data_IF_632525373935
#
_entry.id   IF_632525373935
#
_cell.length_a   1.000
_cell.length_b   1.000
_cell.length_c   1.000
_cell.angle_alpha   90.00
_cell.angle_beta   90.00
_cell.angle_gamma   90.00
#
_symmetry.space_group_name_H-M   'P 1'
#
loop_
_entity.id
_entity.type
_entity.pdbx_description
1 polymer ?
#
# COMPACT_ATOMS: atom_id res chain seq x y z
N UNK A 1 19.53 3.88 9.38
CA UNK A 1 18.11 3.68 9.17
C UNK A 1 17.04 2.55 10.11
N UNK A 2 16.06 3.79 10.70
CA UNK A 2 15.24 2.66 11.05
C UNK A 2 14.02 1.63 10.17
N UNK A 3 13.24 0.64 10.94
CA UNK A 3 12.41 -0.14 10.31
C UNK A 3 11.58 -0.57 10.85
N UNK A 4 10.10 -0.54 10.51
CA UNK A 4 8.85 -0.78 11.26
C UNK A 4 8.57 -1.74 10.25
N UNK A 5 7.95 -3.24 10.71
CA UNK A 5 7.18 -4.10 9.82
C UNK A 5 6.15 -5.36 10.64
N UNK A 6 5.22 -5.62 10.12
CA UNK A 6 4.57 -6.81 10.64
C UNK A 6 5.24 -8.18 11.14
N UNK A 7 4.99 -9.04 11.78
CA UNK A 7 5.77 -10.24 11.99
C UNK A 7 4.83 -11.26 11.11
N UNK A 8 6.11 -11.61 10.32
CA UNK A 8 5.52 -12.91 9.66
C UNK A 8 4.50 -13.93 10.58
N UNK A 9 3.61 -14.51 10.25
CA UNK A 9 2.85 -15.51 11.04
C UNK A 9 3.28 -17.02 11.22
N UNK A 10 4.29 -17.28 10.45
CA UNK A 10 5.17 -18.22 10.91
C UNK A 10 5.94 -18.30 12.43
N UNK A 11 6.44 -17.04 12.54
CA UNK A 11 7.18 -17.15 13.97
C UNK A 11 6.22 -16.56 15.14
N UNK A 12 6.28 -17.34 16.12
CA UNK A 12 5.54 -17.31 17.05
C UNK A 12 6.79 -16.21 18.09
N UNK A 13 6.21 -15.05 18.63
CA UNK A 13 6.33 -14.04 19.72
C UNK A 13 6.43 -14.95 20.89
N UNK A 14 7.43 -14.89 22.12
CA UNK A 14 7.42 -15.24 23.53
C UNK A 14 7.66 -14.15 24.09
N UNK A 15 6.75 -13.31 24.49
CA UNK A 15 6.82 -12.13 25.26
C UNK A 15 7.83 -11.97 26.61
N UNK A 16 7.81 -13.34 27.08
CA UNK A 16 8.75 -13.62 28.38
C UNK A 16 10.05 -13.57 28.22
N UNK A 17 10.50 -13.66 26.81
CA UNK A 17 12.09 -13.48 26.92
C UNK A 17 12.14 -12.02 26.48
N UNK A 18 13.36 -11.91 26.60
CA UNK A 18 14.59 -10.88 26.49
C UNK A 18 13.83 -9.65 27.61
N UNK A 19 14.26 -8.38 27.02
CA UNK A 19 14.11 -6.85 28.37
C UNK A 19 12.66 -6.79 28.31
N UNK A 20 11.57 -6.92 28.98
CA UNK A 20 10.45 -6.48 28.88
C UNK A 20 10.06 -5.11 29.06
N UNK A 21 9.16 -4.39 28.60
CA UNK A 21 9.08 -3.34 28.41
C UNK A 21 7.84 -2.20 28.70
N UNK A 22 6.71 -3.63 29.17
CA UNK A 22 5.32 -3.63 29.12
C UNK A 22 4.77 -4.96 28.98
N UNK A 23 3.03 -4.92 29.05
CA UNK A 23 2.06 -5.68 28.56
C UNK A 23 2.22 -6.00 27.61
N UNK A 24 3.14 -7.04 27.35
CA UNK A 24 3.31 -7.65 25.50
C UNK A 24 3.83 -6.76 24.78
N UNK A 25 4.91 -6.50 24.63
CA UNK A 25 6.04 -5.41 24.86
C UNK A 25 7.65 -5.84 25.10
N UNK A 26 7.97 -6.43 24.35
CA UNK A 26 9.96 -6.47 24.80
C UNK A 26 11.35 -5.72 23.52
N UNK A 27 12.15 -5.89 24.02
CA UNK A 27 13.75 -5.59 23.44
C UNK A 27 14.17 -7.20 23.46
N UNK A 28 14.35 -7.75 22.39
CA UNK A 28 14.73 -9.15 22.01
C UNK A 28 16.16 -8.87 20.90
N UNK A 29 16.86 -10.10 21.08
CA UNK A 29 18.11 -10.54 19.88
C UNK A 29 17.83 -10.96 19.13
N UNK A 30 17.55 -10.89 17.83
CA UNK A 30 17.06 -11.88 16.67
C UNK A 30 18.24 -12.28 16.27
N UNK A 31 19.18 -13.80 16.45
CA UNK A 31 20.40 -14.42 15.58
C UNK A 31 20.20 -14.13 14.56
N UNK A 32 21.51 -14.00 13.87
CA UNK A 32 21.73 -14.30 12.44
C UNK A 32 21.17 -15.92 11.66
N UNK A 33 20.46 -16.14 10.66
CA UNK A 33 19.87 -17.70 10.47
C UNK A 33 21.32 -18.45 10.16
N UNK A 34 21.49 -19.52 10.45
CA UNK A 34 22.50 -20.18 10.29
C UNK A 34 22.87 -20.84 9.04
N UNK A 35 21.92 -20.96 8.19
CA UNK A 35 21.88 -20.88 6.90
C UNK A 35 22.13 -19.94 6.34
N UNK A 36 22.77 -19.24 5.16
CA UNK A 36 22.52 -18.22 4.06
C UNK A 36 21.24 -18.26 3.57
N UNK A 37 19.88 -17.12 3.82
CA UNK A 37 19.09 -16.99 2.45
C UNK A 37 19.68 -17.01 1.14
N UNK A 38 18.69 -17.71 0.26
CA UNK A 38 18.78 -17.56 -1.07
C UNK A 38 19.09 -16.14 -1.76
N UNK A 39 17.84 -15.20 -0.97
CA UNK A 39 18.31 -13.73 -1.62
C UNK A 39 19.20 -12.74 -1.10
N UNK A 40 19.99 -13.22 -0.38
CA UNK A 40 21.34 -12.58 0.22
C UNK A 40 22.38 -13.66 -0.61
N UNK A 41 23.32 -12.38 -1.33
CA UNK A 41 24.90 -12.79 -1.39
C UNK A 41 25.66 -13.66 -0.28
N UNK A 42 26.92 -14.17 -0.84
CA UNK A 42 27.99 -14.32 0.67
C UNK A 42 28.79 -13.90 1.08
N UNK A 43 28.24 -12.69 0.33
CA UNK A 43 29.40 -11.27 1.03
C UNK A 43 28.28 -10.49 1.78
N UNK A 44 27.18 -10.45 1.64
CA UNK A 44 26.18 -9.78 2.16
C UNK A 44 26.20 -10.32 3.40
N UNK A 45 26.01 -11.81 2.99
CA UNK A 45 26.03 -12.62 4.53
C UNK A 45 27.02 -12.15 5.76
N UNK A 46 28.12 -12.76 5.10
CA UNK A 46 29.47 -12.50 5.77
C UNK A 46 29.35 -11.18 6.24
N UNK A 47 28.99 -10.00 5.59
CA UNK A 47 29.18 -8.73 6.76
C UNK A 47 27.75 -8.54 7.42
N UNK A 48 26.74 -9.66 7.26
CA UNK A 48 25.55 -9.26 8.35
C UNK A 48 25.88 -9.35 9.58
N UNK A 49 25.27 -8.45 10.99
CA UNK A 49 25.83 -8.60 12.14
C UNK A 49 25.36 -10.44 12.84
N UNK A 50 25.58 -10.82 13.66
CA UNK A 50 25.48 -11.92 13.62
C UNK A 50 24.01 -11.86 14.73
N UNK A 51 23.86 -10.89 15.68
CA UNK A 51 22.91 -10.88 16.39
C UNK A 51 21.75 -9.01 16.15
N UNK A 52 20.64 -9.12 15.73
CA UNK A 52 19.98 -7.94 15.93
C UNK A 52 18.86 -7.61 16.97
N UNK A 53 19.20 -6.23 17.69
CA UNK A 53 18.53 -5.76 18.65
C UNK A 53 17.02 -5.49 18.32
N UNK A 54 16.11 -5.67 18.69
CA UNK A 54 14.68 -5.19 17.91
C UNK A 54 13.83 -5.28 19.27
N UNK A 55 12.38 -4.41 18.90
CA UNK A 55 11.35 -4.22 20.21
C UNK A 55 10.41 -4.33 19.37
N UNK A 56 10.02 -5.50 19.71
CA UNK A 56 8.48 -6.39 19.21
C UNK A 56 6.87 -6.20 20.23
N UNK A 57 6.33 -5.46 19.47
CA UNK A 57 4.97 -4.67 20.13
C UNK A 57 3.71 -5.98 19.81
N UNK A 58 3.17 -6.42 20.58
CA UNK A 58 1.59 -6.59 19.91
C UNK A 58 0.71 -5.23 20.25
N UNK A 59 0.33 -5.75 19.11
CA UNK A 59 -1.31 -4.52 19.19
C UNK A 59 -2.38 -5.10 18.27
N UNK A 60 -3.15 -5.11 18.77
CA UNK A 60 -4.63 -6.02 18.41
C UNK A 60 -3.83 -7.48 18.48
N UNK A 61 -4.42 -7.76 17.22
CA UNK A 61 -3.85 -9.01 16.36
C UNK A 61 -2.88 -9.06 15.94
N UNK A 62 -1.61 -8.16 15.79
CA UNK A 62 -0.34 -8.15 14.99
C UNK A 62 -0.03 -7.79 15.98
N UNK A 63 1.48 -8.16 15.41
CA UNK A 63 2.85 -8.39 16.35
C UNK A 63 4.04 -7.13 15.24
N UNK A 64 3.60 -6.43 15.71
CA UNK A 64 5.26 -5.02 15.03
C UNK A 64 6.26 -5.37 15.37
N UNK A 65 7.56 -5.41 14.43
CA UNK A 65 8.56 -5.16 14.92
C UNK A 65 9.65 -4.16 14.61
N UNK A 66 10.51 -3.62 15.46
CA UNK A 66 10.95 -2.60 15.18
C UNK A 66 12.38 -2.22 15.71
N UNK A 67 12.94 -0.87 14.71
CA UNK A 67 14.57 -0.75 15.38
C UNK A 67 14.54 0.38 16.42
N UNK A 68 13.24 0.48 16.88
CA UNK A 68 12.70 2.22 17.25
C UNK A 68 12.51 1.39 18.75
N UNK A 69 14.12 0.88 19.54
CA UNK A 69 14.25 0.69 20.60
C UNK A 69 13.52 1.01 21.74
N UNK A 70 13.68 2.64 21.92
CA UNK A 70 13.24 3.81 23.13
C UNK A 70 11.61 4.05 23.02
N UNK A 71 10.90 3.17 23.82
CA UNK A 71 10.14 2.85 24.00
C UNK A 71 8.86 4.36 24.81
N UNK A 72 9.77 5.18 25.66
CA UNK A 72 9.53 6.32 26.05
C UNK A 72 9.25 7.35 24.84
N UNK A 73 10.39 7.34 24.33
CA UNK A 73 10.24 8.19 22.49
C UNK A 73 8.86 8.31 22.14
N UNK A 74 9.07 6.75 21.38
CA UNK A 74 7.89 6.43 20.68
C UNK A 74 7.34 4.90 21.25
N UNK A 75 5.75 5.33 21.42
CA UNK A 75 5.29 4.19 22.56
C UNK A 75 4.24 4.05 21.42
N UNK A 76 3.11 2.79 21.93
CA UNK A 76 2.82 1.57 21.31
C UNK A 76 1.55 2.33 20.07
N UNK A 77 1.15 3.60 20.37
CA UNK A 77 0.17 4.11 19.87
C UNK A 77 0.62 4.81 18.95
N UNK A 78 2.00 5.37 18.72
CA UNK A 78 2.82 6.24 17.66
C UNK A 78 2.91 5.08 16.66
N UNK A 79 3.46 3.67 17.33
CA UNK A 79 4.31 3.01 16.41
C UNK A 79 2.79 2.31 15.28
N UNK A 80 1.60 1.99 16.14
CA UNK A 80 0.65 1.73 15.57
C UNK A 80 -0.35 2.91 14.15
N UNK A 81 0.10 3.94 14.95
CA UNK A 81 -0.28 5.34 13.65
C UNK A 81 0.94 4.92 12.58
N UNK A 82 2.08 5.26 12.77
CA UNK A 82 2.98 5.12 11.83
C UNK A 82 2.87 3.54 11.26
N UNK A 83 2.69 2.51 11.42
CA UNK A 83 2.21 1.21 11.01
C UNK A 83 1.46 1.33 9.75
N UNK A 84 0.14 2.28 10.35
CA UNK A 84 -1.39 2.46 9.59
C UNK A 84 -0.94 3.17 8.24
N UNK A 85 -0.01 4.33 8.27
CA UNK A 85 0.68 5.19 7.13
C UNK A 85 1.27 4.01 5.97
N UNK A 86 1.67 3.00 5.80
CA UNK A 86 1.70 2.27 4.98
C UNK A 86 0.89 1.71 3.91
N UNK A 87 -0.23 1.42 5.10
CA UNK A 87 -1.26 1.77 3.58
C UNK A 87 -1.36 2.47 2.39
N UNK A 88 -0.94 3.94 3.13
CA UNK A 88 -0.92 5.03 2.10
C UNK A 88 -0.04 4.65 0.35
N UNK A 89 0.97 3.85 0.76
CA UNK A 89 1.56 3.28 -0.16
C UNK A 89 0.52 2.47 -1.51
N UNK A 90 -0.24 1.78 -1.22
CA UNK A 90 -1.34 0.81 -1.79
C UNK A 90 -2.03 1.84 -2.36
N UNK A 91 -2.42 2.93 -1.51
CA UNK A 91 -3.18 3.97 -2.34
C UNK A 91 -2.42 4.70 -3.67
N UNK A 92 -1.34 4.87 -3.13
CA UNK A 92 -0.68 5.87 -4.32
C UNK A 92 -0.29 4.73 -5.06
N UNK A 93 0.34 3.39 -5.00
CA UNK A 93 0.32 2.71 -6.11
C UNK A 93 -0.95 2.87 -7.14
N UNK A 94 -2.29 2.86 -6.37
CA UNK A 94 -3.65 2.11 -6.63
C UNK A 94 -3.45 3.75 -7.93
N UNK A 95 -3.61 4.76 -7.16
CA UNK A 95 -3.53 6.43 -8.13
C UNK A 95 -2.53 6.00 -9.60
N UNK A 96 -1.26 5.69 -9.15
CA UNK A 96 -0.37 5.54 -10.75
C UNK A 96 -1.23 4.45 -11.25
N UNK A 97 -1.46 3.26 -10.77
CA UNK A 97 -2.01 2.57 -11.63
C UNK A 97 -3.06 2.71 -13.03
N UNK A 98 -4.12 3.02 -11.74
CA UNK A 98 -5.25 2.90 -11.92
C UNK A 98 -6.08 4.24 -12.91
N UNK A 99 -5.36 5.48 -12.28
CA UNK A 99 -5.93 6.63 -12.40
C UNK A 99 -4.90 7.68 -12.90
N UNK A 100 -3.53 7.33 -13.02
CA UNK A 100 -3.22 7.84 -14.46
C UNK A 100 -2.81 6.79 -15.79
N UNK A 101 -3.21 5.79 -15.77
CA UNK A 101 -3.30 4.61 -16.56
C UNK A 101 -1.53 3.80 -16.68
N UNK A 102 -1.13 3.85 -15.69
CA UNK A 102 0.12 3.26 -15.61
C UNK A 102 0.13 2.02 -16.02
N UNK A 103 -0.47 1.54 -15.14
CA UNK A 103 -0.92 -0.51 -15.60
C UNK A 103 -1.29 -0.43 -16.91
N UNK A 104 -1.28 0.32 -17.96
CA UNK A 104 -0.57 -0.26 -19.59
C UNK A 104 0.19 0.24 -20.32
N UNK A 105 1.54 0.03 -20.36
CA UNK A 105 1.93 0.34 -21.41
C UNK A 105 2.45 0.47 -22.59
N UNK A 106 1.93 1.38 -23.26
CA UNK A 106 1.82 1.64 -24.80
C UNK A 106 2.67 1.32 -25.75
N UNK A 107 4.15 1.70 -25.16
CA UNK A 107 5.12 1.77 -26.48
C UNK A 107 5.62 0.63 -26.70
N UNK A 108 6.19 0.35 -27.75
CA UNK A 108 6.43 -0.51 -28.56
C UNK A 108 8.13 -1.46 -28.45
N UNK A 109 8.54 -0.21 -27.73
CA UNK A 109 9.91 -0.37 -27.31
C UNK A 109 10.61 -0.44 -25.76
N UNK A 110 11.87 -1.04 -25.18
CA UNK A 110 11.76 -1.21 -23.93
C UNK A 110 12.46 0.41 -23.29
N UNK A 111 13.06 1.27 -24.08
CA UNK A 111 13.25 2.45 -24.38
C UNK A 111 12.06 3.58 -23.76
N UNK A 112 11.30 3.57 -24.65
CA UNK A 112 9.72 4.26 -24.98
C UNK A 112 9.00 3.94 -23.65
N UNK A 113 8.98 2.65 -23.36
CA UNK A 113 7.88 2.24 -21.61
C UNK A 113 9.00 2.53 -20.85
N UNK A 114 10.36 2.66 -20.64
CA UNK A 114 11.26 3.25 -20.08
C UNK A 114 10.37 4.98 -19.69
N UNK A 115 10.85 5.87 -20.63
CA UNK A 115 10.30 7.14 -20.70
C UNK A 115 8.71 7.09 -20.14
N UNK A 116 8.14 6.83 -20.68
CA UNK A 116 6.51 6.69 -20.85
C UNK A 116 6.09 6.11 -18.50
N UNK A 117 7.15 5.41 -18.40
CA UNK A 117 7.19 5.23 -16.39
C UNK A 117 7.09 6.96 -16.11
N UNK A 118 8.57 6.98 -16.88
CA UNK A 118 9.11 8.72 -15.74
C UNK A 118 7.93 9.04 -16.28
N UNK A 119 7.15 9.93 -17.19
CA UNK A 119 6.33 10.74 -17.22
C UNK A 119 5.06 10.57 -16.55
N UNK A 120 4.45 9.26 -16.67
CA UNK A 120 3.41 9.11 -15.46
C UNK A 120 4.03 9.38 -13.85
N UNK A 121 4.89 9.05 -13.32
CA UNK A 121 5.89 9.67 -12.36
C UNK A 121 5.72 10.82 -11.81
N UNK A 122 6.52 11.36 -13.39
CA UNK A 122 6.09 13.10 -13.24
C UNK A 122 4.71 13.66 -13.04
N UNK A 123 3.75 13.38 -13.45
CA UNK A 123 2.38 13.89 -14.00
C UNK A 123 1.72 13.04 -12.40
N UNK A 124 2.33 12.24 -12.13
CA UNK A 124 1.56 12.46 -10.62
C UNK A 124 2.11 13.03 -9.53
N UNK A 125 3.58 13.30 -9.34
CA UNK A 125 4.35 14.00 -8.57
C UNK A 125 3.52 15.47 -8.87
N UNK A 126 3.41 15.83 -9.94
CA UNK A 126 2.72 17.18 -10.32
C UNK A 126 1.40 17.39 -9.53
N UNK A 127 0.55 16.55 -9.71
CA UNK A 127 -0.84 16.72 -9.46
C UNK A 127 -0.61 16.19 -7.31
N UNK A 128 0.63 15.51 -7.04
CA UNK A 128 0.33 15.61 -5.66
C UNK A 128 0.85 17.02 -4.88
N UNK A 129 1.69 17.76 -5.89
CA UNK A 129 1.97 19.34 -5.63
C UNK A 129 0.70 20.05 -5.45
N UNK A 130 -0.04 19.94 -6.86
CA UNK A 130 -1.40 20.83 -6.78
C UNK A 130 -2.42 20.50 -5.59
N UNK A 131 -2.14 19.26 -4.76
CA UNK A 131 -2.79 19.42 -3.82
C UNK A 131 -2.40 19.32 -2.81
N UNK A 132 -0.86 19.54 -2.56
CA UNK A 132 -0.29 20.01 -1.44
C UNK A 132 -0.57 21.69 -1.49
N UNK A 133 -0.18 22.52 -2.16
CA UNK A 133 -0.66 23.70 -1.99
C UNK A 133 -1.90 24.10 -1.86
N UNK A 134 -2.74 22.90 -2.45
CA UNK A 134 -4.25 23.65 -2.34
C UNK A 134 -4.74 23.28 -0.69
N UNK A 135 -4.01 21.95 -0.19
CA UNK A 135 -4.39 21.45 0.88
C UNK A 135 -3.75 22.44 2.44
N UNK A 136 -2.73 23.07 1.89
CA UNK A 136 -2.13 24.72 2.48
C UNK A 136 -2.98 26.03 2.17
N UNK A 137 -3.37 26.18 1.78
CA UNK A 137 -4.09 27.10 1.30
C UNK A 137 -5.30 26.83 2.17
N UNK A 138 -6.17 26.03 2.76
CA UNK A 138 -7.31 25.30 3.03
C UNK A 138 -7.07 25.12 4.28
N UNK A 139 -5.41 25.23 4.60
CA UNK A 139 -5.34 24.66 6.10
C UNK A 139 -5.65 23.37 6.68
N UNK A 140 -5.46 21.89 5.71
CA UNK A 140 -6.31 20.93 5.98
C UNK A 140 -5.05 19.78 4.92
N UNK A 141 -5.23 18.21 5.74
CA UNK A 141 -4.03 17.37 5.21
C UNK A 141 -4.15 17.02 4.22
N UNK A 142 -3.51 17.15 2.89
CA UNK A 142 -2.96 16.86 1.42
C UNK A 142 -3.20 15.82 0.97
N UNK A 143 -3.69 14.41 1.95
CA UNK A 143 -4.36 13.11 2.17
C UNK A 143 -5.79 12.96 2.32
N UNK A 144 -6.10 14.09 2.59
CA UNK A 144 -7.94 14.01 2.52
C UNK A 144 -8.11 14.48 1.49
N UNK A 145 -7.36 15.33 0.56
CA UNK A 145 -8.11 15.54 -0.93
C UNK A 145 -8.22 13.97 -1.83
N UNK A 146 -8.93 14.44 -2.85
CA UNK A 146 -9.29 13.41 -3.60
C UNK A 146 -8.16 13.59 -5.04
N UNK A 147 -7.74 12.64 -4.78
CA UNK A 147 -6.22 12.63 -6.11
C UNK A 147 -6.93 12.58 -7.70
N UNK A 148 -8.01 11.70 -7.73
CA UNK A 148 -9.49 11.71 -8.89
C UNK A 148 -9.79 12.91 -9.39
N UNK A 149 -10.36 13.33 -8.38
CA UNK A 149 -10.75 14.79 -8.69
C UNK A 149 -9.91 15.67 -8.96
N UNK A 150 -8.51 16.06 -8.85
CA UNK A 150 -7.49 16.60 -8.28
C UNK A 150 -7.08 16.34 -10.15
N UNK A 151 -7.08 14.99 -10.61
CA UNK A 151 -6.62 14.96 -12.13
C UNK A 151 -7.56 15.62 -12.80
N UNK A 152 -9.02 15.31 -13.10
CA UNK A 152 -10.30 15.47 -13.35
C UNK A 152 -10.25 17.09 -13.56
N UNK A 153 -9.86 17.80 -12.42
CA UNK A 153 -10.38 19.41 -12.60
C UNK A 153 -8.85 19.47 -13.31
N UNK A 154 -7.55 19.12 -13.02
CA UNK A 154 -6.40 19.41 -13.42
C UNK A 154 -6.76 19.16 -15.06
N UNK A 155 -6.92 18.35 -15.97
CA UNK A 155 -7.86 18.31 -17.18
C UNK A 155 -8.56 19.19 -17.99
N UNK A 156 -9.50 19.03 -16.99
CA UNK A 156 -10.70 20.29 -17.72
C UNK A 156 -9.88 21.69 -17.63
N UNK A 157 -9.09 22.12 -16.75
CA UNK A 157 -8.95 23.54 -16.63
C UNK A 157 -7.43 23.90 -17.59
N UNK A 158 -7.12 22.70 -18.34
CA UNK A 158 -6.08 23.10 -19.38
C UNK A 158 -6.99 22.83 -20.28
N UNK A 159 -7.87 22.40 -20.63
CA UNK A 159 -8.96 22.08 -21.94
C UNK A 159 -9.60 23.73 -22.37
N UNK A 160 -10.23 24.38 -21.04
CA UNK A 160 -10.80 25.70 -21.26
C UNK A 160 -9.04 26.70 -21.69
N UNK A 161 -8.02 26.64 -21.80
CA UNK A 161 -7.20 27.15 -21.71
C UNK A 161 -6.78 28.03 -20.48
N UNK A 162 -7.73 27.76 -19.68
CA UNK A 162 -7.42 29.00 -18.24
C UNK A 162 -5.82 28.50 -17.74
N UNK A 163 -5.15 29.93 -17.92
CA UNK A 163 -3.83 30.46 -17.46
C UNK A 163 -3.56 29.68 -16.12
N UNK A 164 -2.81 29.16 -15.92
CA UNK A 164 -2.44 28.93 -14.13
C UNK A 164 -2.03 29.78 -13.57
N UNK A 165 -1.30 30.81 -14.10
CA UNK A 165 -0.69 32.04 -13.35
C UNK A 165 -1.90 33.29 -13.15
N UNK A 166 -3.05 32.83 -13.70
CA UNK A 166 -4.15 34.15 -13.31
C UNK A 166 -5.41 33.59 -12.33
N UNK A 167 -5.63 32.13 -12.39
CA UNK A 167 -6.59 31.31 -11.87
C UNK A 167 -6.34 30.51 -10.92
N UNK A 168 -5.00 29.80 -10.82
CA UNK A 168 -4.68 29.48 -9.61
C UNK A 168 -5.65 29.14 -8.21
N UNK A 169 -5.87 30.18 -7.83
CA UNK A 169 -6.66 30.41 -6.53
C UNK A 169 -8.27 29.63 -6.40
N UNK A 170 -8.51 29.70 -7.58
CA UNK A 170 -10.13 29.19 -8.10
C UNK A 170 -9.68 27.65 -7.92
N UNK A 171 -8.83 27.26 -8.85
CA UNK A 171 -8.32 25.83 -8.89
C UNK A 171 -8.01 25.08 -7.69
N UNK A 172 -7.15 25.52 -6.68
CA UNK A 172 -7.08 25.05 -5.33
C UNK A 172 -7.96 25.31 -4.48
N UNK A 173 -8.73 26.26 -4.79
CA UNK A 173 -10.34 26.28 -4.00
C UNK A 173 -11.33 25.23 -4.05
N UNK A 174 -11.65 24.81 -5.67
CA UNK A 174 -12.00 23.39 -5.95
C UNK A 174 -10.97 22.13 -5.78
N UNK A 175 -9.95 22.02 -5.91
CA UNK A 175 -9.26 20.58 -4.98
C UNK A 175 -9.66 20.59 -4.02
N UNK A 176 -9.64 21.84 -3.10
CA UNK A 176 -9.81 21.62 -1.17
C UNK A 176 -11.25 21.40 -1.25
N UNK A 177 -12.24 21.86 -1.73
CA UNK A 177 -13.45 21.44 -1.74
C UNK A 177 -13.63 19.77 -1.74
N UNK A 178 -13.21 19.22 -2.65
CA UNK A 178 -13.50 17.35 -2.97
C UNK A 178 -12.88 16.77 -1.64
N UNK A 179 -12.95 16.43 -0.72
CA UNK A 179 -12.38 15.82 0.38
C UNK A 179 -12.56 14.03 0.13
N UNK A 180 -11.83 13.23 0.66
CA UNK A 180 -11.79 11.97 0.57
C UNK A 180 -11.77 11.37 1.99
N UNK A 181 -12.64 12.30 3.03
CA UNK A 181 -12.08 11.84 3.96
C UNK A 181 -12.82 10.65 5.34
N UNK A 182 -12.26 10.34 5.85
CA UNK A 182 -12.50 9.34 7.12
C UNK A 182 -14.30 9.54 7.26
N UNK A 183 -15.62 9.10 6.56
CA UNK A 183 -16.29 9.27 7.13
C UNK A 183 -17.20 8.00 8.19
N UNK A 184 -17.28 8.79 9.20
CA UNK A 184 -17.44 8.07 10.70
C UNK A 184 -18.83 7.77 10.27
N UNK A 185 -19.23 6.77 10.81
CA UNK A 185 -20.77 5.89 10.97
C UNK A 185 -20.75 5.47 9.28
N UNK A 186 -20.06 5.51 8.39
CA UNK A 186 -20.52 5.04 7.19
C UNK A 186 -20.21 3.15 7.22
N UNK A 187 -21.30 2.69 7.38
CA UNK A 187 -21.62 1.37 7.49
C UNK A 187 -21.88 1.50 5.56
N UNK A 188 -20.85 0.46 4.60
CA UNK A 188 -21.29 0.17 3.71
C UNK A 188 -21.38 -1.62 3.61
N UNK A 189 -23.24 -2.15 3.87
CA UNK A 189 -23.32 -3.37 3.52
C UNK A 189 -22.91 -3.82 2.09
N UNK A 190 -21.59 -4.86 2.44
CA UNK A 190 -21.16 -5.42 1.40
C UNK A 190 -21.78 -6.89 1.73
N UNK A 191 -21.92 -7.38 0.19
CA UNK A 191 -22.54 -9.09 0.23
C UNK A 191 -21.94 -9.95 0.41
N UNK A 192 -21.98 -10.87 1.65
CA UNK A 192 -21.01 -11.49 1.68
C UNK A 192 -20.77 -12.55 0.51
N UNK A 193 -19.69 -13.14 0.35
CA UNK A 193 -19.38 -13.89 -0.85
C UNK A 193 -19.82 -14.97 -0.35
N UNK A 194 -21.07 -15.79 -1.00
CA UNK A 194 -21.45 -16.60 -0.49
C UNK A 194 -20.13 -18.00 -0.61
N UNK A 195 -19.09 -17.89 -1.40
CA UNK A 195 -17.99 -18.95 -1.58
C UNK A 195 -16.96 -18.46 -0.98
N UNK A 196 -16.00 -18.56 -0.06
CA UNK A 196 -15.10 -17.84 0.87
C UNK A 196 -13.95 -18.43 -0.46
N UNK A 197 -14.10 -19.46 -1.16
CA UNK A 197 -12.79 -19.57 -2.32
C UNK A 197 -12.68 -18.99 -3.93
N UNK A 198 -11.70 -18.44 -3.84
CA UNK A 198 -11.62 -18.33 -5.60
C UNK A 198 -12.53 -19.59 -6.13
N UNK A 199 -12.82 -19.30 -7.60
CA UNK A 199 -13.23 -20.95 -8.24
C UNK A 199 -12.27 -21.34 -8.80
N UNK A 200 -11.93 -22.47 -8.64
CA UNK A 200 -10.65 -23.56 -8.94
C UNK A 200 -10.80 -23.08 -10.59
N UNK A 201 -9.52 -23.29 -11.08
CA UNK A 201 -8.88 -22.73 -12.48
C UNK A 201 -9.84 -23.96 -13.27
N UNK A 202 -10.54 -23.78 -14.19
CA UNK A 202 -10.77 -24.62 -15.81
C UNK A 202 -9.18 -25.55 -16.08
N UNK A 203 -9.71 -26.89 -15.54
CA UNK A 203 -8.86 -28.00 -15.98
C UNK A 203 -8.53 -28.51 -17.43
N UNK A 204 -9.44 -27.99 -18.05
CA UNK A 204 -9.71 -28.17 -19.29
C UNK A 204 -10.07 -27.13 -20.11
N UNK A 205 -9.75 -27.05 -21.34
CA UNK A 205 -10.04 -25.93 -22.24
C UNK A 205 -11.23 -25.53 -22.18
N UNK A 206 -11.42 -24.12 -22.61
CA UNK A 206 -12.71 -23.39 -21.95
C UNK A 206 -14.14 -23.88 -22.61
N UNK A 207 -14.05 -24.61 -23.99
CA UNK A 207 -14.87 -25.28 -25.09
C UNK A 207 -14.99 -26.77 -24.65
N UNK A 208 -14.31 -27.43 -24.57
CA UNK A 208 -14.59 -28.75 -23.78
C UNK A 208 -15.05 -28.51 -22.22
N UNK A 209 -14.90 -27.49 -21.72
CA UNK A 209 -15.59 -27.95 -20.16
C UNK A 209 -17.10 -27.12 -20.88
N UNK A 210 -17.42 -26.32 -21.30
CA UNK A 210 -18.39 -26.20 -22.40
C UNK A 210 -19.48 -27.48 -22.71
N UNK A 211 -19.14 -28.26 -23.47
CA UNK A 211 -19.56 -29.38 -24.00
C UNK A 211 -19.71 -30.70 -22.41
N UNK A 212 -18.89 -31.04 -21.68
CA UNK A 212 -19.22 -31.27 -20.45
C UNK A 212 -20.11 -30.27 -19.62
N UNK A 213 -20.40 -29.78 -19.77
CA UNK A 213 -21.39 -28.51 -18.80
C UNK A 213 -22.81 -28.66 -19.98
N UNK A 214 -22.75 -28.96 -20.62
CA UNK A 214 -23.71 -29.46 -22.01
C UNK A 214 -24.19 -30.67 -21.14
N UNK A 215 -23.93 -31.62 -21.23
CA UNK A 215 -23.85 -33.18 -21.23
C UNK A 215 -24.52 -33.17 -19.67
N UNK A 216 -23.40 -32.99 -18.73
CA UNK A 216 -23.57 -33.48 -17.20
C UNK A 216 -24.41 -32.50 -16.51
N UNK A 217 -24.78 -31.28 -16.93
CA UNK A 217 -24.53 -30.13 -15.71
C UNK A 217 -23.96 -29.74 -15.31
N UNK A 218 -23.96 -28.81 -14.66
CA UNK A 218 -23.18 -27.70 -13.78
C UNK A 218 -22.34 -28.59 -12.48
N UNK A 219 -22.77 -29.28 -12.30
CA UNK A 219 -22.23 -30.29 -10.89
C UNK A 219 -21.26 -31.40 -11.00
N UNK A 220 -21.41 -31.25 -12.36
CA UNK A 220 -20.26 -32.81 -12.33
C UNK A 220 -18.65 -32.76 -11.89
N UNK A 221 -18.74 -33.64 -11.09
CA UNK A 221 -16.98 -33.23 -10.68
C UNK A 221 -15.86 -34.49 -11.57
N UNK A 222 -15.49 -33.81 -12.07
CA UNK A 222 -14.25 -35.01 -12.99
C UNK A 222 -13.80 -35.91 -11.85
N UNK A 223 -13.91 -37.13 -12.45
CA UNK A 223 -13.38 -38.41 -11.19
C UNK A 223 -11.84 -38.38 -11.41
#
# INVERSE_FOLDING_TARGET
MDVLFEQNGSRITDFRRGQSLGTREHIVRWPKPAARPEWMTPEQYAHAPDEITLREVKIAHQVLVTTLLDHRQVGKADLSALYARRWNVELDLRNLKTTTGMDVLSCQTPQMNEKQLWVHLLAYNVIRLLMAQAACNASVDPRSLSFKHTVQLWMEWGSRGLSATKDCGLLFTLIAQCRVDHRPGRIEPRMRKRRPKPYPWLKVPRDQARRQVQRHGHDWEPK
#
